data_IF_774506683587
#
_entry.id   IF_774506683587
#
_cell.length_a   1.000
_cell.length_b   1.000
_cell.length_c   1.000
_cell.angle_alpha   90.00
_cell.angle_beta   90.00
_cell.angle_gamma   90.00
#
_symmetry.space_group_name_H-M   'P 1'
#
loop_
_entity.id
_entity.type
_entity.pdbx_description
1 polymer ?
#
# COMPACT_ATOMS: atom_id res chain seq x y z
N UNK A 1 5.24 -10.50 -17.22
CA UNK A 1 4.94 -10.50 -18.48
C UNK A 1 5.29 -9.45 -19.81
N UNK A 2 6.34 -9.75 -20.52
CA UNK A 2 6.67 -8.98 -21.01
C UNK A 2 7.74 -8.15 -19.83
N UNK A 3 7.82 -6.72 -20.23
CA UNK A 3 8.51 -5.96 -19.33
C UNK A 3 7.89 -5.23 -17.98
N UNK A 4 6.93 -6.21 -17.87
CA UNK A 4 6.16 -5.87 -16.73
C UNK A 4 6.19 -6.96 -15.32
N UNK A 5 6.89 -6.36 -14.26
CA UNK A 5 7.25 -7.53 -12.72
C UNK A 5 5.43 -7.18 -12.14
N UNK A 6 4.93 -8.51 -12.26
CA UNK A 6 3.67 -8.05 -11.41
C UNK A 6 3.47 -8.87 -10.02
N UNK A 7 3.30 -8.39 -8.96
CA UNK A 7 3.38 -9.11 -7.49
C UNK A 7 1.71 -8.77 -6.90
N UNK A 8 1.62 -9.82 -6.20
CA UNK A 8 0.37 -10.16 -5.72
C UNK A 8 0.69 -10.09 -3.82
N UNK A 9 -0.10 -9.39 -3.36
CA UNK A 9 0.46 -9.49 -1.70
C UNK A 9 -0.71 -9.91 -1.02
N UNK A 10 -0.74 -10.72 -0.31
CA UNK A 10 -1.79 -11.00 0.61
C UNK A 10 -2.19 -9.93 2.14
N UNK A 11 -3.47 -9.55 2.06
CA UNK A 11 -4.16 -8.51 2.70
C UNK A 11 -4.71 -8.52 3.77
N UNK A 12 -5.14 -10.08 3.73
CA UNK A 12 -6.26 -10.58 4.92
C UNK A 12 -5.36 -11.38 6.08
N UNK A 13 -4.08 -11.61 6.22
CA UNK A 13 -3.72 -12.45 7.06
C UNK A 13 -3.44 -11.11 8.34
N UNK A 14 -3.68 -10.43 8.48
CA UNK A 14 -3.90 -10.08 9.82
C UNK A 14 -4.70 -10.21 11.50
N UNK A 15 -3.85 -10.31 12.19
CA UNK A 15 -4.04 -10.97 13.47
C UNK A 15 -3.76 -9.94 14.62
N UNK A 16 -4.41 -10.03 15.45
CA UNK A 16 -4.28 -9.99 16.98
C UNK A 16 -3.51 -11.01 17.52
N UNK A 17 -3.20 -12.11 16.98
CA UNK A 17 -2.00 -13.37 17.58
C UNK A 17 -0.54 -12.74 17.01
N UNK A 18 0.05 -12.30 17.66
CA UNK A 18 1.57 -11.92 16.90
C UNK A 18 2.12 -13.22 16.16
N UNK A 19 1.73 -14.40 15.73
CA UNK A 19 2.00 -15.62 15.06
C UNK A 19 0.99 -15.49 13.58
N UNK A 20 -0.02 -14.99 14.05
CA UNK A 20 -0.62 -14.82 12.88
C UNK A 20 -0.68 -13.12 12.29
N UNK A 21 -0.12 -12.19 12.89
CA UNK A 21 -0.14 -10.68 12.16
C UNK A 21 1.13 -10.96 11.16
N UNK A 22 0.88 -11.01 10.24
CA UNK A 22 1.44 -10.85 9.05
C UNK A 22 1.95 -9.46 8.08
N UNK A 23 0.83 -8.81 8.16
CA UNK A 23 0.45 -7.20 7.65
C UNK A 23 0.99 -6.17 9.01
N UNK A 24 1.25 -6.57 10.19
CA UNK A 24 1.44 -5.38 11.19
C UNK A 24 0.26 -4.57 11.66
N UNK A 25 -0.72 -5.33 11.87
CA UNK A 25 -1.93 -4.75 12.50
C UNK A 25 -2.13 -3.71 13.55
N UNK A 26 -1.26 -4.45 14.82
CA UNK A 26 -0.83 -3.57 15.94
C UNK A 26 0.37 -2.85 15.68
N UNK A 27 1.05 -2.70 14.63
CA UNK A 27 2.15 -2.26 14.47
C UNK A 27 2.23 -0.34 13.93
N UNK A 28 2.02 0.06 15.41
CA UNK A 28 2.59 1.73 15.02
C UNK A 28 3.92 1.91 14.61
N UNK A 29 5.09 0.98 14.46
CA UNK A 29 5.99 1.09 14.06
C UNK A 29 6.17 0.34 12.65
N UNK A 30 6.57 1.13 11.70
CA UNK A 30 7.12 1.17 10.43
C UNK A 30 8.24 0.05 10.01
N UNK A 31 9.10 -0.08 11.11
CA UNK A 31 9.82 -1.35 11.63
C UNK A 31 9.61 -2.29 11.34
N UNK A 32 8.15 -2.78 11.34
CA UNK A 32 7.68 -3.82 11.58
C UNK A 32 7.88 -5.01 9.89
N UNK A 33 8.19 -6.32 10.12
CA UNK A 33 8.46 -7.37 9.49
C UNK A 33 7.74 -8.63 9.54
N UNK A 34 7.61 -9.04 8.51
CA UNK A 34 6.99 -10.17 8.37
C UNK A 34 7.90 -11.49 6.96
N UNK A 35 7.71 -12.35 7.13
CA UNK A 35 8.40 -12.95 5.50
C UNK A 35 7.71 -12.70 4.57
N UNK A 36 6.87 -12.46 4.56
CA UNK A 36 5.94 -11.43 3.12
C UNK A 36 6.68 -9.89 2.48
N UNK A 37 7.17 -9.54 3.96
CA UNK A 37 7.62 -7.61 4.13
C UNK A 37 8.89 -7.96 2.88
N UNK A 38 9.63 -9.27 3.77
CA UNK A 38 11.30 -9.39 3.25
C UNK A 38 11.03 -10.08 1.88
N UNK A 39 10.75 -11.10 1.74
CA UNK A 39 10.29 -11.38 0.27
C UNK A 39 10.02 -10.13 -0.72
N UNK A 40 9.02 -9.37 -0.27
CA UNK A 40 8.77 -8.25 -1.47
C UNK A 40 10.13 -7.44 -1.49
N UNK A 41 10.86 -7.40 -0.66
CA UNK A 41 12.16 -6.02 -0.69
C UNK A 41 13.00 -6.85 -1.47
N UNK A 42 13.06 -8.58 -1.54
CA UNK A 42 14.37 -9.41 -2.10
C UNK A 42 13.61 -9.01 -3.54
N UNK A 43 12.04 -9.61 -4.27
CA UNK A 43 11.82 -9.66 -5.16
C UNK A 43 11.64 -8.54 -6.18
N UNK A 44 11.52 -6.98 -5.14
CA UNK A 44 11.07 -5.80 -5.57
C UNK A 44 13.31 -5.35 -6.38
N UNK A 45 14.15 -5.92 -5.64
CA UNK A 45 15.58 -5.40 -5.22
C UNK A 45 15.69 -6.36 -6.70
N UNK A 46 15.47 -7.53 -6.93
CA UNK A 46 15.66 -8.59 -8.15
C UNK A 46 15.28 -7.93 -9.47
N UNK A 47 14.48 -7.46 -9.76
CA UNK A 47 13.68 -7.06 -11.04
C UNK A 47 14.17 -5.95 -11.59
N UNK A 48 14.88 -6.15 -12.61
CA UNK A 48 15.21 -4.75 -13.51
C UNK A 48 14.14 -4.56 -14.71
N UNK A 49 12.83 -5.01 -14.18
CA UNK A 49 11.82 -4.77 -15.88
C UNK A 49 11.33 -3.32 -15.58
N UNK A 50 10.97 -3.24 -16.35
CA UNK A 50 10.74 -1.69 -16.45
C UNK A 50 9.09 -1.01 -15.72
N UNK A 51 8.65 -2.13 -15.45
CA UNK A 51 7.29 -1.58 -15.42
C UNK A 51 6.69 -2.81 -14.06
N UNK A 52 6.53 -1.76 -12.78
CA UNK A 52 6.05 -3.00 -11.76
C UNK A 52 5.01 -2.64 -11.19
N UNK A 53 4.08 -3.03 -11.24
CA UNK A 53 2.32 -3.43 -10.57
C UNK A 53 2.18 -4.58 -9.79
N UNK A 54 1.60 -3.55 -8.48
CA UNK A 54 1.78 -4.49 -7.01
C UNK A 54 0.14 -4.84 -7.06
N UNK A 55 -0.51 -5.46 -6.56
CA UNK A 55 -1.80 -5.69 -6.05
C UNK A 55 -2.18 -6.57 -5.08
N UNK A 56 -3.29 -6.34 -4.39
CA UNK A 56 -3.90 -6.86 -3.00
C UNK A 56 -5.72 -6.47 -2.92
N UNK A 57 -6.08 -6.95 -1.89
CA UNK A 57 -7.65 -6.86 -1.77
C UNK A 57 -7.50 -5.44 -0.82
N UNK A 58 -7.26 -5.63 0.31
CA UNK A 58 -7.51 -4.20 0.70
C UNK A 58 -6.89 -2.93 0.67
N UNK A 59 -8.18 -1.84 0.12
CA UNK A 59 -7.44 -0.87 0.05
C UNK A 59 -6.45 -0.14 0.72
N UNK A 60 -5.22 0.82 0.60
CA UNK A 60 -4.88 1.89 1.41
C UNK A 60 -5.43 2.79 1.46
N UNK A 61 -6.40 3.60 0.66
CA UNK A 61 -6.71 4.53 0.60
C UNK A 61 -8.52 4.28 -0.15
N UNK A 62 -9.25 4.24 0.78
CA UNK A 62 -10.70 4.55 0.23
C UNK A 62 -11.38 5.65 0.61
N UNK A 63 -12.39 6.04 -0.47
CA UNK A 63 -13.27 7.00 -0.03
C UNK A 63 -14.40 6.51 -0.20
N UNK A 64 -15.34 5.65 0.83
CA UNK A 64 -16.47 5.61 0.46
C UNK A 64 -17.28 5.62 1.66
N UNK A 65 -16.68 5.87 2.94
CA UNK A 65 -16.79 6.30 4.21
C UNK A 65 -16.00 6.24 5.15
N UNK A 66 -14.94 7.23 5.01
CA UNK A 66 -14.43 8.06 5.70
C UNK A 66 -12.68 7.49 6.12
N UNK A 67 -12.61 6.35 5.16
CA UNK A 67 -11.78 5.19 5.44
C UNK A 67 -10.40 5.60 5.52
N UNK A 68 -9.99 6.75 5.51
CA UNK A 68 -7.90 7.27 5.71
C UNK A 68 -8.34 7.52 6.97
N UNK A 69 -8.88 7.20 7.91
CA UNK A 69 -8.94 7.58 9.37
C UNK A 69 -8.46 6.26 9.92
N UNK A 70 -7.33 6.71 11.02
CA UNK A 70 -6.70 5.42 11.48
C UNK A 70 -8.02 4.60 12.97
N UNK A 71 -8.91 4.24 12.34
CA UNK A 71 -9.82 3.39 13.50
C UNK A 71 -9.54 1.81 13.02
N UNK A 72 -10.09 1.43 14.23
CA UNK A 72 -10.28 -0.52 14.25
C UNK A 72 -11.10 -0.57 13.59
N UNK A 73 -12.21 -0.51 12.15
CA UNK A 73 -12.64 -0.68 11.36
C UNK A 73 -12.35 -1.04 10.43
N UNK A 74 -11.01 -0.78 10.06
CA UNK A 74 -10.03 -1.00 8.63
C UNK A 74 -8.41 -1.36 8.62
N UNK A 75 -8.62 -2.01 10.10
CA UNK A 75 -7.15 -2.13 10.52
C UNK A 75 -6.12 -2.97 9.35
N UNK A 76 -6.49 -3.79 8.62
CA UNK A 76 -5.91 -4.23 7.16
C UNK A 76 -5.90 -3.19 6.34
N UNK A 77 -6.30 -2.47 6.33
CA UNK A 77 -6.05 -0.94 5.03
C UNK A 77 -4.74 -0.44 5.29
N UNK A 78 -5.22 -0.29 6.94
CA UNK A 78 -4.25 0.56 7.59
C UNK A 78 -2.75 0.04 7.63
N UNK A 79 -3.14 -0.92 8.08
CA UNK A 79 -1.67 -2.31 8.14
C UNK A 79 -1.28 -1.92 6.63
N UNK A 80 -1.61 -2.07 5.33
CA UNK A 80 -1.49 -2.13 4.74
C UNK A 80 -0.40 -0.67 4.09
N UNK A 81 -1.21 0.81 4.75
CA UNK A 81 -1.08 1.58 4.03
C UNK A 81 0.31 2.27 5.03
N UNK A 82 0.78 1.35 6.67
CA UNK A 82 1.82 1.51 7.19
C UNK A 82 2.94 0.98 6.54
N UNK A 83 2.54 -0.43 6.20
CA UNK A 83 3.51 -1.28 5.75
C UNK A 83 3.80 -1.85 4.66
N UNK A 84 3.31 -1.84 3.45
CA UNK A 84 3.29 -2.17 2.47
C UNK A 84 3.90 -0.79 1.54
N UNK A 85 2.94 0.19 1.64
CA UNK A 85 3.51 1.97 0.73
C UNK A 85 5.02 2.07 0.70
N UNK A 86 5.43 2.17 2.16
CA UNK A 86 6.99 2.62 2.13
C UNK A 86 7.46 1.65 1.41
N UNK A 87 7.74 0.40 1.41
CA UNK A 87 8.47 -0.85 0.45
C UNK A 87 7.98 -0.15 -0.69
N UNK A 88 7.15 -0.67 -1.52
CA UNK A 88 6.72 -0.26 -2.88
C UNK A 88 6.93 0.86 -3.21
N UNK A 89 6.72 2.71 -2.73
CA UNK A 89 7.99 3.54 -3.09
C UNK A 89 8.79 3.65 -3.49
N UNK A 90 9.54 3.08 -1.70
CA UNK A 90 11.13 2.50 -2.14
C UNK A 90 11.66 2.39 -3.46
N UNK A 91 10.81 1.20 -3.70
CA UNK A 91 11.71 0.29 -4.81
C UNK A 91 10.57 0.99 -6.74
N UNK A 92 10.45 2.22 -6.31
CA UNK A 92 9.26 2.44 -7.55
C UNK A 92 8.61 1.96 -7.82
N UNK A 93 7.84 1.51 -7.32
CA UNK A 93 6.04 0.82 -7.91
C UNK A 93 5.30 1.37 -8.72
N UNK A 94 4.85 1.45 -9.95
CA UNK A 94 4.10 2.34 -11.13
C UNK A 94 3.07 2.35 -10.70
N UNK A 95 2.00 0.94 -10.41
CA UNK A 95 0.72 1.04 -10.11
C UNK A 95 0.77 -0.01 -9.05
N UNK A 96 -0.68 0.49 -8.18
CA UNK A 96 -0.89 -0.48 -7.12
C UNK A 96 -2.49 -0.55 -7.67
N UNK A 97 -2.80 -1.91 -7.32
CA UNK A 97 -4.06 -2.11 -7.87
C UNK A 97 -4.84 -2.56 -6.91
N UNK A 98 -6.21 -2.32 -6.33
CA UNK A 98 -6.75 -2.73 -4.89
C UNK A 98 -8.30 -3.11 -5.01
N UNK A 99 -8.39 -3.81 -4.64
CA UNK A 99 -10.05 -4.00 -4.82
C UNK A 99 -10.90 -3.74 -3.46
N UNK A 100 -11.98 -4.79 -2.61
CA UNK A 100 -12.18 -4.46 -1.11
C UNK A 100 -13.87 -3.44 -2.07
N UNK A 101 -13.55 -2.12 -1.91
CA UNK A 101 -14.34 -1.07 -2.31
C UNK A 101 -14.90 -1.57 -3.58
N UNK A 102 -16.57 -1.41 -3.33
CA UNK A 102 -17.45 -1.70 -5.04
C UNK A 102 -17.32 -0.50 -5.59
N UNK A 103 -16.89 0.17 -6.20
CA UNK A 103 -17.24 1.45 -6.81
C UNK A 103 -15.47 1.55 -7.80
N UNK A 104 -15.45 2.39 -8.61
CA UNK A 104 -13.83 2.87 -9.52
C UNK A 104 -13.41 3.90 -8.53
N UNK A 105 -12.14 3.94 -7.95
CA UNK A 105 -11.49 4.98 -7.17
C UNK A 105 -10.35 4.92 -7.51
N UNK A 106 -9.61 6.37 -8.23
CA UNK A 106 -8.44 6.58 -7.91
C UNK A 106 -7.92 7.83 -7.33
N UNK A 107 -6.46 7.53 -6.76
CA UNK A 107 -6.02 8.81 -5.88
C UNK A 107 -4.82 9.59 -6.74
N UNK A 108 -4.22 10.39 -5.89
CA UNK A 108 -3.13 11.28 -6.72
C UNK A 108 -2.14 10.25 -6.81
N UNK A 109 -1.12 10.67 -7.56
CA UNK A 109 0.13 10.37 -7.33
C UNK A 109 0.72 10.46 -5.88
N UNK A 110 0.45 9.72 -4.80
CA UNK A 110 0.51 10.12 -3.40
C UNK A 110 2.14 9.61 -3.11
N UNK A 111 3.21 10.01 -2.20
CA UNK A 111 4.29 9.68 -1.53
C UNK A 111 4.47 9.84 -0.26
N UNK A 112 4.88 8.91 0.33
CA UNK A 112 4.88 9.34 1.90
C UNK A 112 3.88 9.80 2.58
N UNK A 113 2.34 9.55 2.53
CA UNK A 113 1.31 9.17 3.47
C UNK A 113 1.26 7.48 3.97
N UNK A 114 1.88 7.54 5.19
CA UNK A 114 1.24 6.42 5.70
C UNK A 114 0.22 6.31 7.24
N UNK A 115 0.02 7.67 7.51
CA UNK A 115 -0.77 7.84 8.55
C UNK A 115 -2.29 8.10 8.12
N UNK A 116 -3.04 8.86 9.24
CA UNK A 116 -4.69 8.77 8.80
C UNK A 116 -4.53 10.34 8.58
N UNK A 117 -5.54 10.42 7.31
CA UNK A 117 -5.98 12.00 6.43
C UNK A 117 -5.74 13.23 7.43
N UNK A 118 -5.51 13.30 8.30
CA UNK A 118 -4.94 14.77 9.20
C UNK A 118 -3.79 15.11 8.73
N UNK A 119 -2.76 14.06 8.37
CA UNK A 119 -1.31 14.02 7.82
C UNK A 119 -0.77 14.60 6.69
N UNK A 120 -2.22 14.03 5.93
CA UNK A 120 -2.16 14.29 4.71
C UNK A 120 -1.38 15.82 4.40
N UNK A 121 -0.37 16.11 3.53
CA UNK A 121 0.03 17.31 2.62
C UNK A 121 0.11 17.44 2.15
N UNK A 122 -0.19 19.32 1.18
CA UNK A 122 0.48 19.15 -0.21
C UNK A 122 1.82 17.82 -0.83
N UNK A 123 2.62 18.39 0.01
CA UNK A 123 4.26 17.82 0.10
C UNK A 123 4.16 16.46 -0.74
N UNK A 124 2.97 15.73 -0.15
CA UNK A 124 2.53 14.16 -0.59
C UNK A 124 2.17 13.92 -1.67
N UNK A 125 1.62 15.03 -2.42
CA UNK A 125 0.62 15.13 -3.59
C UNK A 125 1.55 15.36 -4.71
N UNK A 126 2.60 14.32 -5.15
CA UNK A 126 3.48 14.16 -6.14
C UNK A 126 2.41 14.45 -7.61
N UNK A 127 1.13 14.56 -7.91
CA UNK A 127 0.71 14.77 -9.12
C UNK A 127 -0.62 14.71 -8.45
N UNK A 128 -1.38 15.84 -8.70
CA UNK A 128 -2.84 15.83 -8.32
C UNK A 128 -3.73 15.89 -9.33
N UNK A 129 -3.21 15.96 -11.03
CA UNK A 129 -3.96 15.46 -12.08
C UNK A 129 -4.42 13.88 -12.12
N UNK A 130 -5.60 13.64 -12.91
CA UNK A 130 -5.90 12.69 -13.07
C UNK A 130 -5.16 12.04 -14.20
N UNK A 131 -3.73 11.91 -13.90
CA UNK A 131 -2.41 10.98 -14.58
C UNK A 131 -2.13 11.53 -15.74
N UNK A 132 -2.77 12.92 -15.93
CA UNK A 132 -2.09 13.72 -17.48
C UNK A 132 -0.40 14.13 -17.20
N UNK A 133 0.84 13.56 -17.75
CA UNK A 133 2.03 14.44 -17.55
C UNK A 133 1.82 15.37 -18.42
N UNK A 134 1.07 16.62 -17.95
CA UNK A 134 0.91 18.10 -18.53
C UNK A 134 1.24 19.35 -17.53
#
# INVERSE_FOLDING_TARGET
YGDIHFISLNSELGSYNASYNWIGIFNNDTAFTSPMLEWLKDDLEATTRKWKIVFWHQCPYSGQDNFTAENGVQQFSVATRHHFNPIIEKYGVDLVLTGHDHNYQRSYLINGHYFGEDTFTPAMMINGTSGNDL
#
